data_IF_696837455197
#
_entry.id   IF_696837455197
#
_cell.length_a   1.000
_cell.length_b   1.000
_cell.length_c   1.000
_cell.angle_alpha   90.00
_cell.angle_beta   90.00
_cell.angle_gamma   90.00
#
_symmetry.space_group_name_H-M   'P 1'
#
loop_
_entity.id
_entity.type
_entity.pdbx_description
1 polymer ?
#
# COMPACT_ATOMS: atom_id res chain seq x y z
N UNK A 1 -8.97 6.41 2.13
CA UNK A 1 -8.56 5.13 1.20
C UNK A 1 -9.34 4.92 0.60
N UNK A 2 -9.27 5.57 -0.83
CA UNK A 2 -9.90 5.21 -1.18
C UNK A 2 -9.39 4.96 -2.91
N UNK A 3 -9.47 4.65 -4.11
CA UNK A 3 -8.81 4.16 -5.18
C UNK A 3 -8.89 5.16 -6.44
N UNK A 4 -9.47 6.46 -6.16
CA UNK A 4 -9.48 7.75 -6.73
C UNK A 4 -8.67 8.70 -6.10
N UNK A 5 -8.21 8.41 -4.79
CA UNK A 5 -7.00 8.96 -4.22
C UNK A 5 -5.69 8.23 -4.48
N UNK A 6 -5.70 7.18 -4.38
CA UNK A 6 -4.28 6.38 -4.55
C UNK A 6 -4.19 7.14 -6.29
N UNK A 7 -4.74 7.18 -7.35
CA UNK A 7 -4.93 7.02 -8.88
C UNK A 7 -4.48 8.98 -9.06
N UNK A 8 -4.96 9.84 -8.14
CA UNK A 8 -4.34 10.69 -8.43
C UNK A 8 -2.90 11.13 -7.66
N UNK A 9 -2.86 11.02 -6.47
CA UNK A 9 -1.57 10.62 -6.09
C UNK A 9 -0.46 9.97 -7.44
N UNK A 10 -0.90 8.93 -7.83
CA UNK A 10 0.07 8.20 -8.66
C UNK A 10 0.53 9.12 -10.15
N UNK A 11 -1.04 9.97 -10.29
CA UNK A 11 -0.83 10.22 -11.70
C UNK A 11 0.51 11.46 -11.16
N UNK A 12 -0.04 12.74 -10.32
CA UNK A 12 1.03 13.24 -8.96
C UNK A 12 2.53 12.86 -9.29
N UNK A 13 2.66 11.68 -8.80
CA UNK A 13 4.09 10.56 -9.16
C UNK A 13 4.84 10.99 -10.62
N UNK A 14 3.65 10.47 -11.25
CA UNK A 14 4.35 10.12 -12.73
C UNK A 14 4.54 11.92 -13.69
N UNK A 15 3.57 12.46 -13.38
CA UNK A 15 3.85 14.04 -13.77
C UNK A 15 5.05 14.54 -13.05
N UNK A 16 5.27 14.47 -11.97
CA UNK A 16 6.65 15.11 -10.86
C UNK A 16 7.52 15.69 -11.61
N UNK A 17 8.07 16.70 -11.17
CA UNK A 17 10.01 16.64 -12.10
C UNK A 17 10.83 15.57 -11.06
N UNK A 18 10.27 15.09 -9.87
CA UNK A 18 11.15 14.83 -8.89
C UNK A 18 10.53 13.73 -8.10
N UNK A 19 10.41 12.89 -8.61
CA UNK A 19 9.45 11.90 -7.65
C UNK A 19 10.54 11.05 -6.54
N UNK A 20 9.58 10.86 -5.60
CA UNK A 20 9.99 9.94 -4.77
C UNK A 20 10.65 8.75 -4.86
N UNK A 21 11.98 8.42 -4.49
CA UNK A 21 12.06 6.68 -4.57
C UNK A 21 11.13 5.56 -4.15
N UNK A 22 10.60 5.98 -3.18
CA UNK A 22 9.68 4.86 -2.51
C UNK A 22 8.12 6.24 -2.35
N UNK A 23 7.22 5.13 -2.34
CA UNK A 23 5.22 5.34 -2.44
C UNK A 23 5.44 4.11 -1.44
N UNK A 24 4.90 4.39 -0.19
CA UNK A 24 4.43 3.72 1.05
C UNK A 24 2.98 3.78 0.81
N UNK A 25 2.13 2.94 0.44
CA UNK A 25 0.63 2.77 0.55
C UNK A 25 0.00 1.63 1.60
N UNK A 26 -0.78 2.43 2.14
CA UNK A 26 -1.55 1.33 3.56
C UNK A 26 -3.15 1.41 2.96
N UNK A 27 -3.56 0.81 2.93
CA UNK A 27 -5.30 0.56 3.28
C UNK A 27 -5.69 -0.55 4.23
N UNK A 28 -6.91 -0.14 4.64
CA UNK A 28 -7.13 -1.33 5.60
C UNK A 28 -8.78 -1.35 5.14
N UNK A 29 -9.62 -2.35 5.28
CA UNK A 29 -11.27 -2.67 5.70
C UNK A 29 -11.69 -2.62 7.30
N UNK A 30 -12.33 -3.62 7.71
CA UNK A 30 -13.16 -3.42 8.84
C UNK A 30 -11.92 -4.70 9.39
N UNK A 31 -11.84 -5.62 8.81
CA UNK A 31 -11.30 -6.42 9.55
C UNK A 31 -9.42 -7.00 9.20
N UNK A 32 -9.24 -6.64 8.19
CA UNK A 32 -7.66 -6.60 7.62
C UNK A 32 -7.19 -5.30 7.23
N UNK A 33 -5.63 -5.80 6.50
CA UNK A 33 -5.58 -4.64 5.87
C UNK A 33 -4.51 -4.64 5.25
N UNK A 34 -3.43 -3.27 4.82
CA UNK A 34 -2.22 -3.89 3.64
C UNK A 34 -1.74 -3.09 3.84
N UNK A 35 -0.37 -3.34 3.94
CA UNK A 35 0.93 -1.72 3.41
C UNK A 35 1.68 -2.98 2.13
N UNK A 36 1.71 -1.72 1.36
CA UNK A 36 3.14 -1.88 0.22
C UNK A 36 4.22 -0.43 0.19
N UNK A 37 5.52 -1.16 0.00
CA UNK A 37 6.41 -0.20 -1.00
C UNK A 37 6.80 -0.86 -2.26
N UNK A 38 6.27 0.74 -2.95
CA UNK A 38 6.95 0.60 -4.02
C UNK A 38 8.12 1.44 -4.66
N UNK A 39 8.09 1.67 -5.67
CA UNK A 39 9.65 2.33 -6.53
C UNK A 39 8.40 3.01 -7.30
N UNK A 40 8.04 4.49 -7.53
CA UNK A 40 7.59 5.07 -8.78
C UNK A 40 8.13 5.44 -10.00
N UNK A 41 9.52 5.22 -9.60
CA UNK A 41 10.59 5.37 -10.88
C UNK A 41 10.92 3.98 -11.57
N UNK A 42 10.35 2.85 -11.25
CA UNK A 42 10.37 1.42 -11.33
C UNK A 42 10.58 1.59 -12.90
N UNK A 43 11.46 1.37 -13.64
CA UNK A 43 10.93 1.13 -15.53
C UNK A 43 11.47 -0.67 -14.69
N UNK A 44 10.19 -1.12 -15.40
CA UNK A 44 9.98 -2.80 -15.32
C UNK A 44 10.77 -3.76 -16.31
N UNK A 45 11.31 -3.14 -17.27
CA UNK A 45 12.35 -3.36 -18.07
C UNK A 45 13.57 -3.46 -17.65
N UNK A 46 13.92 -2.41 -16.71
CA UNK A 46 15.13 -2.00 -16.61
C UNK A 46 15.55 -2.44 -15.28
N UNK A 47 14.44 -2.21 -13.81
CA UNK A 47 14.98 -2.21 -12.63
C UNK A 47 14.13 -3.32 -12.19
N UNK A 48 14.11 -4.97 -12.67
CA UNK A 48 13.89 -5.68 -11.50
C UNK A 48 14.10 -6.42 -10.31
N UNK A 49 14.36 -5.61 -10.11
CA UNK A 49 14.80 -5.63 -8.57
C UNK A 49 13.98 -4.48 -7.23
N UNK A 50 13.64 -3.93 -8.39
CA UNK A 50 12.52 -2.70 -7.14
C UNK A 50 11.34 -2.89 -7.13
N UNK A 51 10.40 -3.39 -6.31
CA UNK A 51 8.85 -3.44 -5.73
C UNK A 51 7.83 -2.74 -6.48
N UNK A 52 7.04 -3.29 -7.39
CA UNK A 52 6.08 -2.48 -7.54
C UNK A 52 5.21 -2.01 -6.78
N UNK A 53 4.81 -0.39 -7.17
CA UNK A 53 3.76 0.65 -6.69
C UNK A 53 2.24 -0.21 -6.61
N UNK A 54 1.54 -0.04 -5.79
CA UNK A 54 -0.06 0.06 -5.34
C UNK A 54 -0.61 -0.28 -6.53
N UNK A 55 -0.29 0.79 -7.30
CA UNK A 55 -1.23 0.82 -8.81
C UNK A 55 -0.89 -0.32 -9.60
N UNK A 56 0.72 -1.05 -9.96
CA UNK A 56 0.99 -1.63 -10.53
C UNK A 56 0.68 -2.97 -10.64
N UNK A 57 0.44 -3.16 -8.63
CA UNK A 57 0.16 -4.37 -7.75
C UNK A 57 -1.52 -4.88 -7.85
N UNK A 58 -2.13 -3.80 -7.89
CA UNK A 58 -3.52 -3.71 -7.94
C UNK A 58 -4.21 -2.89 -9.36
N UNK A 59 -3.88 -3.44 -10.45
CA UNK A 59 -4.37 -2.90 -11.62
C UNK A 59 -5.80 -2.13 -11.51
N UNK A 60 -6.69 -2.69 -10.55
CA UNK A 60 -8.23 -2.33 -10.09
C UNK A 60 -8.02 -1.45 -9.55
N UNK A 61 -7.29 -0.92 -9.08
CA UNK A 61 -7.00 0.39 -8.33
C UNK A 61 -6.61 1.71 -9.56
N UNK A 62 -6.13 1.48 -10.82
CA UNK A 62 -5.84 2.16 -12.11
C UNK A 62 -6.81 2.24 -12.65
N UNK A 63 -8.03 1.12 -12.71
CA UNK A 63 -9.19 1.22 -13.35
C UNK A 63 -10.21 2.20 -13.34
N UNK A 64 -10.31 3.16 -14.54
CA UNK A 64 -11.62 4.56 -13.76
C UNK A 64 -12.89 3.91 -14.07
N UNK A 65 -12.77 2.66 -14.84
CA UNK A 65 -14.16 2.34 -15.57
C UNK A 65 -14.79 1.64 -14.72
N UNK A 66 -13.80 1.04 -13.25
CA UNK A 66 -14.49 0.48 -11.61
C UNK A 66 -14.77 1.67 -10.73
N UNK A 67 -16.46 1.81 -10.19
CA UNK A 67 -16.80 2.62 -9.42
C UNK A 67 -15.84 2.88 -7.88
N UNK A 68 -15.67 3.72 -7.50
CA UNK A 68 -14.80 3.33 -6.21
C UNK A 68 -16.09 2.76 -4.91
N UNK A 69 -15.46 2.27 -4.65
CA UNK A 69 -16.44 1.40 -3.56
C UNK A 69 -16.53 2.72 -2.55
N UNK A 70 -18.00 3.58 -2.63
CA UNK A 70 -18.14 4.29 -2.43
C UNK A 70 -19.22 4.15 -1.13
N UNK A 71 -19.30 3.33 -0.25
CA UNK A 71 -19.50 2.53 1.13
C UNK A 71 -19.18 4.19 2.29
N UNK A 72 -20.87 4.78 2.06
CA UNK A 72 -20.70 6.19 2.72
C UNK A 72 -19.67 5.82 3.93
N UNK A 73 -18.43 6.59 4.43
CA UNK A 73 -18.09 6.85 5.72
C UNK A 73 -19.04 7.81 6.37
N UNK A 74 -20.56 7.14 6.83
CA UNK A 74 -21.23 8.14 7.22
C UNK A 74 -20.68 7.94 8.94
N UNK A 75 -20.34 9.61 9.10
CA UNK A 75 -19.55 10.23 10.15
C UNK A 75 -18.24 9.17 10.60
N UNK A 76 -17.36 9.70 11.24
CA UNK A 76 -16.04 9.21 11.47
C UNK A 76 -16.68 8.76 13.12
N UNK A 77 -17.38 8.85 13.78
CA UNK A 77 -17.91 7.65 14.91
C UNK A 77 -18.58 6.07 14.47
N UNK A 78 -19.47 6.46 13.45
CA UNK A 78 -19.70 5.02 12.77
C UNK A 78 -18.61 4.60 11.61
N UNK A 79 -17.84 5.11 11.49
CA UNK A 79 -16.24 5.06 10.63
C UNK A 79 -15.22 3.91 11.69
N UNK A 80 -15.72 4.66 12.80
CA UNK A 80 -14.59 3.90 13.68
C UNK A 80 -15.36 2.87 14.65
N UNK A 81 -16.82 2.73 14.42
CA UNK A 81 -17.50 1.61 15.03
C UNK A 81 -17.04 0.40 13.90
N UNK A 82 -17.19 0.60 12.74
CA UNK A 82 -17.55 -0.10 11.32
C UNK A 82 -15.25 -0.63 11.04
N UNK A 83 -14.80 0.16 11.22
CA UNK A 83 -13.23 -0.48 11.74
C UNK A 83 -13.00 -0.85 12.82
N UNK A 84 -12.47 -2.09 12.93
CA UNK A 84 -11.80 -2.86 14.00
C UNK A 84 -11.13 -1.55 14.69
N UNK A 85 -10.83 -1.39 15.51
CA UNK A 85 -10.21 0.14 16.99
C UNK A 85 -9.12 0.06 16.38
N UNK A 86 -8.52 -1.60 15.70
CA UNK A 86 -7.29 -1.67 16.37
C UNK A 86 -6.28 -1.91 14.59
N UNK A 87 -7.17 -1.89 13.56
CA UNK A 87 -6.44 -2.33 12.33
C UNK A 87 -5.47 -1.32 11.65
N UNK A 88 -5.76 -0.24 11.56
CA UNK A 88 -5.02 0.91 11.33
C UNK A 88 -3.56 1.06 12.36
N UNK A 89 -3.43 0.87 13.68
CA UNK A 89 -2.39 0.89 14.36
C UNK A 89 -1.65 -0.39 14.31
N UNK A 90 -2.44 -1.55 13.93
CA UNK A 90 -1.73 -2.98 13.55
C UNK A 90 -0.35 -2.43 11.87
N UNK A 91 -1.34 -2.15 10.75
CA UNK A 91 -1.05 -2.17 9.95
C UNK A 91 0.14 -1.01 9.54
N UNK A 92 -0.38 -0.19 10.50
CA UNK A 92 1.66 1.22 10.62
C UNK A 92 2.32 1.23 11.47
N UNK A 93 1.91 -0.19 12.33
CA UNK A 93 3.17 -0.51 13.13
C UNK A 93 3.92 -1.34 11.97
N UNK A 94 3.26 -2.42 11.35
CA UNK A 94 4.01 -3.11 10.45
C UNK A 94 4.76 -2.39 9.22
N UNK A 95 3.72 -1.71 8.97
CA UNK A 95 4.52 -0.71 7.66
C UNK A 95 5.92 0.57 8.37
N UNK A 96 5.55 0.99 9.37
CA UNK A 96 6.88 1.41 9.96
C UNK A 96 7.87 0.42 10.41
N UNK A 97 7.43 -0.90 10.60
CA UNK A 97 8.77 -1.53 11.17
C UNK A 97 9.58 -2.01 9.35
N UNK A 98 8.92 -1.68 8.69
CA UNK A 98 9.48 -1.97 7.55
C UNK A 98 10.19 -1.25 6.78
N UNK A 99 9.89 0.12 7.01
CA UNK A 99 10.65 1.47 6.96
C UNK A 99 11.71 1.79 7.87
N UNK A 100 11.90 1.01 8.92
CA UNK A 100 12.93 0.96 9.69
C UNK A 100 13.86 0.19 9.52
N UNK A 101 13.86 -0.85 8.90
CA UNK A 101 14.45 -1.89 8.43
C UNK A 101 15.06 -1.26 7.40
N UNK A 102 14.60 -0.73 5.80
CA UNK A 102 14.77 -0.08 5.18
C UNK A 102 15.84 0.81 5.40
N UNK A 103 15.34 2.34 6.29
CA UNK A 103 16.27 3.26 6.53
C UNK A 103 17.46 2.71 7.41
N UNK A 104 17.01 2.03 8.29
CA UNK A 104 18.44 1.53 9.24
C UNK A 104 19.11 0.27 8.97
N UNK A 105 18.54 -0.65 8.61
CA UNK A 105 19.45 -1.33 7.65
C UNK A 105 19.52 -1.11 6.24
N UNK A 106 19.27 -0.40 5.44
CA UNK A 106 19.47 -0.41 4.37
C UNK A 106 18.68 -1.65 3.08
N UNK A 107 18.29 -2.11 3.76
CA UNK A 107 17.71 -3.34 2.98
C UNK A 107 15.80 -3.96 3.81
N UNK A 108 15.19 -4.48 3.14
CA UNK A 108 13.99 -5.19 3.09
C UNK A 108 14.03 -6.79 2.85
N UNK A 109 13.31 -7.83 3.67
CA UNK A 109 12.99 -8.65 3.58
C UNK A 109 11.54 -8.61 2.24
N UNK A 110 10.21 -8.43 2.26
CA UNK A 110 9.78 -8.38 1.70
C UNK A 110 9.08 -6.88 1.10
N UNK A 111 8.19 -6.82 -0.06
CA UNK A 111 7.84 -5.10 -0.66
C UNK A 111 6.34 -4.94 0.39
N UNK A 112 6.48 -5.62 1.32
CA UNK A 112 4.58 -5.62 1.85
C UNK A 112 3.99 -6.32 2.76
N UNK A 113 2.75 -6.20 2.75
CA UNK A 113 2.12 -7.65 3.45
C UNK A 113 0.31 -7.30 3.79
N UNK A 114 -0.28 -8.41 3.74
CA UNK A 114 -1.35 -8.14 4.19
C UNK A 114 -1.84 -8.88 5.35
N UNK A 115 -2.70 -8.26 6.12
CA UNK A 115 -2.68 -8.55 7.28
C UNK A 115 -4.22 -8.52 7.84
N UNK A 116 -4.35 -9.76 8.23
CA UNK A 116 -5.98 -10.25 8.59
C UNK A 116 -5.94 -10.25 10.67
N UNK A 117 -6.56 -9.13 11.11
CA UNK A 117 -6.66 -9.53 12.20
C UNK A 117 -7.38 -10.12 13.27
N UNK A 118 -8.53 -10.66 12.36
CA UNK A 118 -9.97 -11.70 12.92
C UNK A 118 -9.16 -13.09 12.66
N UNK A 119 -7.97 -13.06 11.76
CA UNK A 119 -7.35 -14.42 11.87
C UNK A 119 -6.33 -14.80 12.29
N UNK A 120 -5.54 -13.23 12.73
CA UNK A 120 -3.62 -13.11 13.37
C UNK A 120 -3.20 -13.57 12.12
N UNK A 121 -3.69 -13.59 10.78
CA UNK A 121 -2.73 -13.94 9.72
C UNK A 121 -1.93 -12.85 9.33
N UNK A 122 -0.60 -13.31 8.82
CA UNK A 122 -0.05 -12.01 8.15
C UNK A 122 0.69 -12.41 6.94
N UNK A 123 0.46 -12.09 5.92
CA UNK A 123 1.21 -13.10 4.58
C UNK A 123 1.75 -12.06 3.75
N UNK A 124 3.30 -12.26 3.50
CA UNK A 124 4.29 -11.23 2.90
C UNK A 124 4.18 -10.94 1.68
N UNK A 125 4.13 -9.49 1.31
CA UNK A 125 4.09 -9.66 -0.45
C UNK A 125 5.73 -9.69 -0.53
N UNK A 126 5.96 -10.56 -2.08
CA UNK A 126 7.16 -10.75 -1.86
C UNK A 126 8.17 -10.21 -2.40
N UNK A 127 9.44 -9.57 -3.06
CA UNK A 127 10.19 -8.93 -3.73
C UNK A 127 9.79 -9.24 -5.00
N UNK A 128 10.54 -8.75 -5.80
CA UNK A 128 10.63 -9.28 -7.40
C UNK A 128 11.82 -10.33 -6.97
N UNK A 129 11.78 -11.13 -7.59
CA UNK A 129 13.18 -12.37 -8.24
C UNK A 129 14.19 -11.47 -9.38
N UNK A 130 14.84 -11.10 -8.89
CA UNK A 130 16.09 -11.17 -9.26
C UNK A 130 16.37 -12.19 -10.54
N UNK A 131 16.06 -11.87 -11.78
CA UNK A 131 16.50 -12.98 -12.99
C UNK A 131 17.62 -13.23 -13.09
#
# INVERSE_FOLDING_TARGET
DTASARRAIGAALVAGRSPPTYWMDLGNRAGDGQFILGCPNHEAEADHQLPPTVLEYFPEIADETLPDDDAPSCSMAEALERQSLFVNRVVASHALALLFDLIGRGSIGHAGAFINIATGQSVPIPLPIAA
#
